data_IF_680218348813
#
_entry.id   IF_680218348813
#
_cell.length_a   1.000
_cell.length_b   1.000
_cell.length_c   1.000
_cell.angle_alpha   90.00
_cell.angle_beta   90.00
_cell.angle_gamma   90.00
#
_symmetry.space_group_name_H-M   'P 1'
#
loop_
_entity.id
_entity.type
_entity.pdbx_description
1 polymer ?
#
# COMPACT_ATOMS: atom_id res chain seq x y z
N UNK A 1 -33.03 7.23 -69.69
CA UNK A 1 -32.60 7.78 -68.94
C UNK A 1 -32.13 6.96 -67.21
N UNK A 2 -31.35 6.43 -67.23
CA UNK A 2 -31.40 5.23 -66.46
C UNK A 2 -30.35 5.96 -64.85
N UNK A 3 -31.33 6.13 -63.49
CA UNK A 3 -30.26 6.30 -62.66
C UNK A 3 -29.81 5.98 -61.97
N UNK A 4 -28.74 5.23 -61.56
CA UNK A 4 -28.10 4.28 -60.82
C UNK A 4 -28.50 4.82 -58.99
N UNK A 5 -28.70 3.83 -58.47
CA UNK A 5 -28.77 3.45 -57.34
C UNK A 5 -27.61 3.68 -56.60
N UNK A 6 -27.24 4.58 -55.42
CA UNK A 6 -26.47 4.68 -55.01
C UNK A 6 -27.01 3.81 -53.69
N UNK A 7 -26.16 2.76 -53.06
CA UNK A 7 -26.36 1.98 -51.73
C UNK A 7 -25.27 2.86 -50.72
N UNK A 8 -25.91 3.57 -49.84
CA UNK A 8 -24.83 3.88 -48.71
C UNK A 8 -24.76 2.90 -47.73
N UNK A 9 -23.31 2.30 -47.66
CA UNK A 9 -23.08 1.46 -46.75
C UNK A 9 -22.68 1.79 -45.07
N UNK A 10 -23.46 2.31 -44.30
CA UNK A 10 -23.22 2.40 -42.68
C UNK A 10 -22.41 1.67 -42.00
N UNK A 11 -20.88 1.64 -42.01
CA UNK A 11 -20.33 1.18 -41.14
C UNK A 11 -20.50 1.91 -39.56
N UNK A 12 -21.16 0.58 -38.88
CA UNK A 12 -20.96 0.85 -37.55
C UNK A 12 -19.78 0.59 -36.94
N UNK A 13 -19.24 1.19 -36.27
CA UNK A 13 -17.76 1.33 -35.07
C UNK A 13 -18.08 1.33 -34.38
N UNK A 14 -18.26 0.08 -33.66
CA UNK A 14 -17.92 -1.02 -32.24
C UNK A 14 -17.01 -0.29 -31.50
N UNK A 15 -17.20 0.77 -31.06
CA UNK A 15 -16.22 1.39 -29.79
C UNK A 15 -16.34 -0.15 -28.86
N UNK A 16 -15.10 -0.82 -28.86
CA UNK A 16 -14.80 -1.99 -27.91
C UNK A 16 -14.12 -0.83 -26.74
N UNK A 17 -14.94 -0.76 -25.78
CA UNK A 17 -14.66 -0.22 -24.08
C UNK A 17 -13.93 -1.24 -24.09
N UNK A 18 -12.36 -0.60 -23.97
CA UNK A 18 -11.79 -1.69 -22.94
C UNK A 18 -11.48 -1.23 -21.36
N UNK A 19 -12.21 -1.57 -20.48
CA UNK A 19 -12.48 -1.76 -19.25
C UNK A 19 -11.00 -1.72 -18.89
N UNK A 20 -10.61 -0.80 -18.31
CA UNK A 20 -9.02 -1.00 -17.44
C UNK A 20 -9.54 -1.48 -16.47
N UNK A 21 -9.26 -2.54 -15.92
CA UNK A 21 -9.19 -3.27 -14.58
C UNK A 21 -8.51 -2.21 -13.53
N UNK A 22 -9.26 -1.51 -12.98
CA UNK A 22 -8.28 -0.69 -11.61
C UNK A 22 -7.57 -1.08 -10.54
N UNK A 23 -6.12 -0.93 -11.37
CA UNK A 23 -5.43 -2.18 -10.43
C UNK A 23 -5.43 -1.57 -9.17
N UNK A 24 -5.98 -0.68 -8.80
CA UNK A 24 -6.69 -0.47 -7.17
C UNK A 24 -6.79 -1.91 -6.46
N UNK A 25 -8.00 -2.00 -7.26
CA UNK A 25 -8.81 -3.55 -6.57
C UNK A 25 -10.06 -3.11 -6.24
N UNK A 26 -10.37 -1.53 -6.23
CA UNK A 26 -11.67 -1.23 -5.43
C UNK A 26 -12.79 -1.46 -6.40
N UNK A 27 -14.24 -1.73 -6.08
CA UNK A 27 -15.72 -1.38 -6.59
C UNK A 27 -15.72 -0.25 -7.51
N UNK A 28 -16.24 -0.28 -8.38
CA UNK A 28 -16.75 1.30 -9.45
C UNK A 28 -17.31 2.18 -8.08
N UNK A 29 -17.68 1.78 -7.37
CA UNK A 29 -18.35 2.67 -6.20
C UNK A 29 -17.23 2.91 -5.25
N UNK A 30 -15.74 2.50 -5.19
CA UNK A 30 -14.92 2.74 -3.96
C UNK A 30 -14.99 1.81 -2.65
N UNK A 31 -15.86 1.22 -2.77
CA UNK A 31 -15.92 -0.49 -1.92
C UNK A 31 -15.07 -1.10 -2.05
N UNK A 32 -14.19 -1.79 -1.22
CA UNK A 32 -13.13 -2.34 -0.85
C UNK A 32 -14.18 -4.28 -0.11
N UNK A 33 -14.35 -5.17 -0.92
CA UNK A 33 -14.85 -6.48 -0.34
C UNK A 33 -13.18 -7.43 -0.38
N UNK A 34 -12.34 -6.84 0.56
CA UNK A 34 -11.18 -7.23 1.10
C UNK A 34 -10.90 -6.37 2.20
N UNK A 35 -9.26 -6.43 2.02
CA UNK A 35 -8.47 -5.42 2.96
C UNK A 35 -8.15 -4.27 2.24
N UNK A 36 -7.93 -3.10 3.04
CA UNK A 36 -7.89 -1.63 2.22
C UNK A 36 -6.33 -1.97 3.35
N UNK A 37 -4.94 -1.91 1.82
CA UNK A 37 -4.06 -1.52 2.32
C UNK A 37 -3.38 0.02 2.17
N UNK A 38 -3.31 0.51 3.07
CA UNK A 38 -2.67 1.98 2.69
C UNK A 38 -0.62 2.17 2.93
N UNK A 39 -0.19 2.64 2.14
CA UNK A 39 1.03 2.61 2.38
C UNK A 39 1.51 4.40 2.10
N UNK A 40 2.39 5.21 3.35
CA UNK A 40 2.72 6.64 3.23
C UNK A 40 3.89 6.80 3.47
N UNK A 41 4.44 7.10 2.62
CA UNK A 41 6.04 7.03 2.58
C UNK A 41 6.32 8.46 3.20
N UNK A 42 5.70 9.69 3.39
CA UNK A 42 5.86 10.90 3.39
C UNK A 42 6.50 11.52 2.30
N UNK A 43 7.57 12.32 2.29
CA UNK A 43 8.40 12.74 1.39
C UNK A 43 9.18 12.10 0.69
N UNK A 44 9.32 10.83 0.79
CA UNK A 44 10.53 9.86 0.40
C UNK A 44 9.58 9.00 -0.84
N UNK A 45 8.24 9.00 -1.02
CA UNK A 45 7.70 8.80 -2.53
C UNK A 45 6.18 8.82 -2.36
N UNK A 46 5.79 7.88 -3.52
CA UNK A 46 3.87 8.50 -3.60
C UNK A 46 3.13 6.97 -2.51
N UNK A 47 2.58 7.76 -2.18
CA UNK A 47 1.29 6.78 -1.42
C UNK A 47 0.50 5.66 -2.41
N UNK A 48 0.52 4.60 -1.50
CA UNK A 48 -0.22 3.47 -2.03
C UNK A 48 -1.80 3.10 -1.40
N UNK A 49 -2.28 3.19 -2.16
CA UNK A 49 -3.64 2.12 -1.64
C UNK A 49 -4.53 1.20 -2.82
N UNK A 50 -4.60 0.66 -1.76
CA UNK A 50 -5.04 -0.54 -2.40
C UNK A 50 -6.11 -1.86 -1.65
N UNK A 51 -7.01 -2.37 -2.74
CA UNK A 51 -7.97 -3.39 -2.22
C UNK A 51 -7.58 -4.51 -2.23
N UNK A 52 -7.31 -5.48 -1.23
CA UNK A 52 -7.01 -6.88 -1.83
C UNK A 52 -7.90 -7.87 -1.33
N UNK A 53 -8.20 -8.39 -2.02
CA UNK A 53 -9.45 -9.55 -1.80
C UNK A 53 -8.89 -10.43 -1.56
N UNK A 54 -9.45 -10.98 -0.05
CA UNK A 54 -9.02 -12.35 0.33
C UNK A 54 -9.75 -13.54 0.42
N UNK A 55 -9.86 -14.94 0.42
CA UNK A 55 -10.63 -15.61 0.26
C UNK A 55 -10.92 -16.62 1.13
N UNK A 56 -10.40 -16.16 2.26
CA UNK A 56 -10.44 -17.11 3.56
C UNK A 56 -11.30 -16.39 4.64
N UNK A 57 -11.02 -16.96 5.98
CA UNK A 57 -11.33 -16.04 7.30
C UNK A 57 -10.94 -15.06 7.65
N UNK A 58 -9.16 -14.77 7.34
CA UNK A 58 -8.38 -13.88 7.80
C UNK A 58 -7.38 -14.48 6.69
N UNK A 59 -5.89 -13.83 6.38
CA UNK A 59 -4.67 -13.28 5.62
C UNK A 59 -4.16 -12.97 6.82
N UNK A 60 -2.81 -13.72 6.77
CA UNK A 60 -1.43 -12.80 7.25
C UNK A 60 -0.85 -11.44 6.75
N UNK A 61 -0.64 -10.85 7.55
CA UNK A 61 -0.46 -8.79 6.67
C UNK A 61 0.72 -8.69 5.99
N UNK A 62 1.56 -9.59 5.99
CA UNK A 62 2.30 -9.78 5.27
C UNK A 62 2.15 -9.87 3.71
N UNK A 63 1.40 -11.38 3.88
CA UNK A 63 0.90 -11.73 2.66
C UNK A 63 -0.08 -10.75 1.93
N UNK A 64 -0.73 -9.90 2.80
CA UNK A 64 -2.16 -9.22 2.18
C UNK A 64 -1.02 -7.95 1.36
N UNK A 65 -0.20 -7.57 1.86
CA UNK A 65 0.72 -6.44 1.96
C UNK A 65 1.63 -7.01 0.96
N UNK A 66 2.30 -7.98 0.52
CA UNK A 66 2.73 -8.55 -0.79
C UNK A 66 1.51 -8.89 -2.13
N UNK A 67 -0.17 -9.22 -1.33
CA UNK A 67 -0.99 -9.09 -2.95
C UNK A 67 -0.96 -7.55 -3.21
N UNK A 68 -0.94 -6.42 -2.74
CA UNK A 68 -0.79 -5.39 -2.87
C UNK A 68 0.26 -4.69 -3.56
N UNK A 69 1.39 -5.95 -3.59
CA UNK A 69 2.75 -5.10 -4.36
C UNK A 69 3.25 -4.33 -3.25
N UNK A 70 3.00 -4.51 -2.28
CA UNK A 70 3.91 -4.10 -1.09
C UNK A 70 5.60 -4.89 -0.47
N UNK A 71 6.65 -4.33 -1.18
CA UNK A 71 7.48 -5.78 -0.40
C UNK A 71 8.43 -5.10 0.50
N UNK A 72 8.09 -6.34 2.00
CA UNK A 72 8.35 -5.99 3.19
C UNK A 72 9.80 -6.45 3.58
N UNK A 73 10.95 -5.39 4.03
CA UNK A 73 12.58 -5.98 4.33
C UNK A 73 12.54 -5.85 5.82
N UNK A 74 12.32 -6.80 6.87
CA UNK A 74 12.51 -6.65 8.59
C UNK A 74 13.81 -7.16 8.70
N UNK A 75 14.32 -6.53 10.08
CA UNK A 75 15.39 -6.31 10.58
C UNK A 75 15.98 -8.09 10.86
N UNK A 76 17.12 -7.41 10.86
CA UNK A 76 18.24 -9.28 10.71
C UNK A 76 17.92 -9.18 12.52
N UNK A 77 17.77 -8.69 13.16
CA UNK A 77 17.50 -9.15 14.62
C UNK A 77 16.25 -9.64 14.80
N UNK A 78 15.12 -8.85 14.29
CA UNK A 78 13.69 -9.15 15.29
C UNK A 78 12.84 -9.55 13.55
N UNK A 79 13.51 -9.59 12.37
CA UNK A 79 13.06 -10.63 11.41
C UNK A 79 11.83 -9.35 11.16
N UNK A 80 10.47 -10.14 10.23
CA UNK A 80 9.63 -9.37 10.08
C UNK A 80 8.56 -8.80 11.18
N UNK A 81 8.97 -8.68 12.39
CA UNK A 81 8.42 -8.20 13.51
C UNK A 81 8.36 -6.74 14.15
N UNK A 82 9.88 -5.96 12.74
CA UNK A 82 10.00 -5.36 12.83
C UNK A 82 10.43 -4.57 11.45
N UNK A 83 9.68 -4.07 10.81
CA UNK A 83 9.47 -3.85 9.43
C UNK A 83 10.44 -2.49 9.40
N UNK A 84 11.99 -2.67 8.51
CA UNK A 84 12.89 -1.74 8.19
C UNK A 84 13.02 -0.62 6.98
N UNK A 85 12.31 -1.97 5.89
CA UNK A 85 11.86 -1.09 4.56
C UNK A 85 10.75 -1.71 4.04
N UNK A 86 9.98 -1.06 3.29
CA UNK A 86 9.11 -0.86 2.35
C UNK A 86 9.23 -0.24 1.16
N UNK A 87 9.46 -1.84 -0.01
CA UNK A 87 9.61 -0.92 -1.49
C UNK A 87 11.19 -0.55 -1.72
N UNK A 88 11.96 -0.92 -0.74
CA UNK A 88 13.49 -0.38 -0.81
C UNK A 88 13.78 0.85 0.00
N UNK A 89 12.51 1.84 0.57
CA UNK A 89 12.46 2.41 1.18
C UNK A 89 12.42 2.61 2.99
N UNK A 90 13.61 3.12 3.56
CA UNK A 90 14.76 4.16 3.03
C UNK A 90 15.81 3.54 2.37
N UNK A 91 16.35 4.05 1.35
CA UNK A 91 17.43 3.18 0.62
C UNK A 91 18.84 2.69 1.61
N UNK A 92 19.07 1.97 1.10
CA UNK A 92 20.18 1.13 1.62
C UNK A 92 21.46 2.08 1.71
N UNK A 93 21.95 2.66 0.52
CA UNK A 93 23.06 3.24 -0.20
C UNK A 93 22.77 4.48 0.21
N UNK A 94 22.23 5.49 0.65
CA UNK A 94 21.80 7.13 0.58
C UNK A 94 21.46 7.10 2.59
N UNK A 95 22.03 8.36 3.14
CA UNK A 95 21.63 7.93 4.38
C UNK A 95 20.23 9.03 4.39
N UNK A 96 19.61 9.13 5.52
CA UNK A 96 18.58 9.59 6.13
C UNK A 96 19.20 10.87 6.60
N UNK A 97 18.71 12.28 6.31
CA UNK A 97 19.20 13.38 6.86
C UNK A 97 17.80 13.79 7.82
N UNK A 98 17.86 14.37 8.86
CA UNK A 98 16.99 14.99 9.51
C UNK A 98 17.34 16.01 10.20
N UNK A 99 17.06 17.82 10.70
CA UNK A 99 17.72 18.74 10.92
C UNK A 99 17.56 18.35 11.87
N UNK A 100 18.98 18.47 12.90
CA UNK A 100 19.26 18.34 14.47
C UNK A 100 19.64 16.85 14.92
N UNK A 101 19.89 15.97 14.01
CA UNK A 101 20.24 14.38 14.52
C UNK A 101 21.56 13.84 12.90
N UNK A 102 22.45 13.14 13.65
CA UNK A 102 23.12 12.80 12.50
C UNK A 102 22.93 12.19 11.29
N UNK A 103 23.71 12.17 9.90
CA UNK A 103 23.12 11.39 8.95
C UNK A 103 22.78 9.66 9.01
N UNK A 104 21.82 9.03 8.89
CA UNK A 104 21.78 7.79 9.31
C UNK A 104 21.44 7.31 8.13
N UNK A 105 22.58 5.61 8.14
CA UNK A 105 22.56 5.15 7.06
C UNK A 105 21.22 4.02 7.55
N UNK A 106 20.46 3.90 7.06
CA UNK A 106 19.43 2.22 7.25
C UNK A 106 20.03 1.04 7.32
N UNK A 107 20.57 0.23 7.76
CA UNK A 107 21.14 -0.96 7.21
C UNK A 107 20.15 -2.28 7.75
N UNK A 108 19.22 -1.92 8.17
CA UNK A 108 18.39 -3.39 9.12
C UNK A 108 18.61 -4.50 9.35
N UNK A 109 19.49 -4.08 10.45
CA UNK A 109 20.26 -4.91 11.21
C UNK A 109 19.79 -4.96 12.89
N UNK A 110 19.46 -3.83 12.95
CA UNK A 110 18.67 -3.50 14.41
C UNK A 110 17.00 -2.69 14.53
N UNK A 111 16.40 -2.37 15.64
CA UNK A 111 15.86 -1.32 15.56
C UNK A 111 16.43 -0.42 14.41
N UNK A 112 15.14 0.46 14.26
CA UNK A 112 15.57 1.79 13.32
C UNK A 112 15.41 3.05 14.51
N UNK A 113 16.33 4.17 14.25
CA UNK A 113 16.31 5.47 14.93
C UNK A 113 14.75 5.88 15.06
N UNK A 114 14.52 6.21 16.36
CA UNK A 114 13.58 6.71 16.75
C UNK A 114 12.62 8.00 15.67
N UNK A 115 13.82 8.57 15.10
CA UNK A 115 13.23 9.84 14.37
C UNK A 115 13.40 9.68 12.74
N UNK A 116 13.40 7.72 12.24
CA UNK A 116 12.79 7.58 10.94
C UNK A 116 12.69 5.52 11.11
N UNK A 117 11.79 5.48 11.00
CA UNK A 117 10.99 4.35 11.14
C UNK A 117 9.80 4.27 10.16
N UNK A 118 9.12 3.09 10.45
CA UNK A 118 8.06 2.25 10.09
C UNK A 118 7.33 2.21 11.24
N UNK A 119 6.02 2.61 10.73
CA UNK A 119 4.86 2.67 11.66
C UNK A 119 4.51 1.87 11.13
N UNK A 120 3.87 0.63 11.85
CA UNK A 120 2.70 -0.55 11.21
C UNK A 120 1.43 -0.18 11.92
N UNK A 121 0.10 -0.09 11.29
CA UNK A 121 -1.22 1.01 11.68
C UNK A 121 -2.31 0.05 11.53
N UNK A 122 -3.55 -0.67 11.84
CA UNK A 122 -4.73 -1.43 11.86
C UNK A 122 -5.91 -0.46 11.85
N UNK A 123 -6.80 -0.58 11.07
CA UNK A 123 -8.59 0.44 11.46
C UNK A 123 -9.05 -1.57 11.57
N UNK A 124 -9.86 -1.75 12.34
CA UNK A 124 -10.58 -2.44 12.51
C UNK A 124 -12.07 -2.95 12.10
N UNK A 125 -12.49 -1.17 11.51
CA UNK A 125 -13.45 -1.34 10.60
C UNK A 125 -13.16 -0.18 9.67
N UNK A 126 -13.85 0.24 8.42
CA UNK A 126 -14.15 1.34 7.61
C UNK A 126 -14.11 2.78 8.06
N UNK A 127 -14.85 2.80 9.00
CA UNK A 127 -14.85 4.10 9.85
C UNK A 127 -13.92 4.36 11.40
N UNK A 128 -13.53 3.22 11.98
CA UNK A 128 -12.76 2.98 12.91
C UNK A 128 -10.99 4.27 12.77
N UNK A 129 -11.17 4.51 13.43
CA UNK A 129 -9.59 5.06 13.56
C UNK A 129 -8.35 4.77 13.48
N UNK A 130 -7.48 4.57 13.04
CA UNK A 130 -5.60 4.29 12.93
C UNK A 130 -5.62 4.00 14.33
N UNK A 131 -5.23 2.98 14.53
CA UNK A 131 -4.29 1.95 15.83
C UNK A 131 -2.62 1.60 15.65
N UNK A 132 -2.18 2.01 16.11
CA UNK A 132 -0.89 1.29 16.26
C UNK A 132 -0.91 -0.50 16.25
N UNK A 133 -0.65 -0.98 15.29
CA UNK A 133 -0.52 -2.75 15.57
C UNK A 133 0.30 -3.09 16.73
N UNK A 134 -0.81 -3.89 16.91
CA UNK A 134 0.23 -4.80 18.34
C UNK A 134 0.66 -6.38 18.40
N UNK A 135 1.15 -6.99 16.81
CA UNK A 135 1.68 -7.59 16.14
C UNK A 135 2.18 -7.10 14.65
N UNK A 136 3.70 -7.84 14.81
CA UNK A 136 4.50 -7.57 13.26
C UNK A 136 3.42 -8.09 12.58
N UNK A 137 3.72 -7.84 11.09
CA UNK A 137 3.24 -7.99 10.44
C UNK A 137 3.33 -9.33 9.34
N UNK A 138 3.95 -10.32 10.19
CA UNK A 138 3.90 -11.88 10.34
C UNK A 138 3.05 -12.81 11.03
N UNK A 139 2.36 -11.73 12.01
CA UNK A 139 1.79 -12.68 12.92
C UNK A 139 0.07 -12.16 12.54
N UNK A 140 0.36 -11.08 12.20
CA UNK A 140 -1.14 -10.47 12.24
C UNK A 140 -1.74 -10.79 11.68
N UNK A 141 -3.18 -11.27 12.14
CA UNK A 141 -4.53 -11.40 10.92
C UNK A 141 -5.21 -10.49 10.64
N UNK A 142 -5.50 -10.34 9.50
CA UNK A 142 -6.91 -9.74 8.46
C UNK A 142 -7.39 -10.49 8.06
N UNK A 143 -9.04 -9.57 8.76
CA UNK A 143 -10.03 -9.62 7.82
C UNK A 143 -11.01 -9.37 7.02
N UNK A 144 -11.92 -9.51 6.19
CA UNK A 144 -12.43 -8.59 5.43
C UNK A 144 -13.28 -7.26 5.99
N UNK A 145 -12.72 -6.16 5.46
CA UNK A 145 -13.53 -5.12 5.78
C UNK A 145 -12.32 -3.89 6.97
N UNK A 146 -11.19 -4.93 7.81
CA UNK A 146 -10.24 -4.07 7.86
C UNK A 146 -9.39 -3.91 7.23
N UNK A 147 -8.35 -2.42 7.72
CA UNK A 147 -7.44 -1.85 6.90
C UNK A 147 -6.19 -2.15 7.48
N UNK A 148 -5.28 -2.05 6.83
CA UNK A 148 -3.66 -2.17 7.36
C UNK A 148 -2.55 -1.28 6.57
N UNK A 149 -2.18 -0.05 7.44
CA UNK A 149 -1.21 0.92 6.61
C UNK A 149 0.24 0.86 7.56
N UNK A 150 1.10 1.22 6.57
CA UNK A 150 2.16 1.35 6.63
C UNK A 150 2.27 2.82 6.82
N UNK A 151 2.98 3.70 7.60
CA UNK A 151 3.51 5.01 7.47
C UNK A 151 5.01 5.48 8.02
N UNK A 152 6.14 5.62 6.96
CA UNK A 152 7.14 6.17 7.50
C UNK A 152 7.66 7.79 8.08
N UNK A 153 7.73 7.20 9.28
CA UNK A 153 8.07 8.46 10.48
C UNK A 153 9.35 9.19 10.28
N UNK A 154 9.04 10.18 10.06
CA UNK A 154 10.25 11.37 9.64
C UNK A 154 10.40 12.43 10.83
N UNK A 155 12.11 12.59 11.12
CA UNK A 155 12.20 13.65 12.33
C UNK A 155 10.97 13.07 13.45
N UNK A 156 10.76 12.43 13.80
CA UNK A 156 9.90 12.12 15.13
C UNK A 156 8.53 12.53 14.65
N UNK A 157 7.99 12.93 13.70
CA UNK A 157 6.68 12.65 13.39
C UNK A 157 5.74 11.78 13.28
N UNK A 158 5.30 10.67 13.43
CA UNK A 158 4.48 9.56 13.01
C UNK A 158 3.16 9.59 12.51
N UNK A 159 2.98 10.42 11.10
CA UNK A 159 1.62 10.40 10.62
C UNK A 159 1.06 9.19 10.55
N UNK A 160 -0.37 8.91 10.30
CA UNK A 160 -0.83 7.82 10.45
C UNK A 160 -0.80 7.60 8.36
N UNK A 161 -1.84 6.43 8.52
CA UNK A 161 -1.15 5.83 7.08
C UNK A 161 -2.21 6.81 5.60
N UNK A 162 -3.24 7.57 6.74
CA UNK A 162 -4.45 8.48 5.74
C UNK A 162 -3.74 10.05 5.98
N UNK A 163 -2.78 10.30 6.38
CA UNK A 163 -2.05 11.66 6.60
C UNK A 163 -1.27 12.08 5.33
#
# INVERSE_FOLDING_TARGET
MRIPLILLSAAVLALAGCSASDESGFSANGECDGVVVEVNFGELGERIESCVAITGTSEVAKDVLGMAGVSIEGTKEYGDAVVCRVNGIPSATEPIEVDGEEPHLETCEEFPPAFAYWGLWVKNTPDAEWEYAMEGVSSLQLTKGQSIGLSFSLGGLAPNPSE
#
